data_IF_688661407807
#
_entry.id   IF_688661407807
#
_cell.length_a   1.000
_cell.length_b   1.000
_cell.length_c   1.000
_cell.angle_alpha   90.00
_cell.angle_beta   90.00
_cell.angle_gamma   90.00
#
_symmetry.space_group_name_H-M   'P 1'
#
loop_
_entity.id
_entity.type
_entity.pdbx_description
1 polymer ?
#
# COMPACT_ATOMS: atom_id res chain seq x y z
N UNK A 1 -3.45 -9.32 11.37
CA UNK A 1 -1.98 -9.14 11.11
C UNK A 1 -0.68 -9.41 10.73
N UNK A 2 -0.72 -10.53 11.85
CA UNK A 2 0.49 -11.24 11.62
C UNK A 2 0.20 -12.32 10.81
N UNK A 3 -0.37 -14.04 11.20
CA UNK A 3 -1.15 -14.42 9.91
C UNK A 3 -1.41 -14.10 8.83
N UNK A 4 -1.84 -12.61 8.20
CA UNK A 4 -1.67 -12.61 6.80
C UNK A 4 -0.50 -12.10 6.35
N UNK A 5 0.54 -11.08 7.35
CA UNK A 5 1.97 -11.05 6.74
C UNK A 5 2.46 -12.91 6.98
N UNK A 6 2.12 -13.52 7.47
CA UNK A 6 3.50 -14.52 7.19
C UNK A 6 2.62 -15.75 5.83
N UNK A 7 1.64 -15.18 5.35
CA UNK A 7 0.77 -16.04 4.17
C UNK A 7 1.40 -15.40 2.96
N UNK A 8 2.30 -14.52 2.90
CA UNK A 8 3.29 -13.47 2.02
C UNK A 8 4.61 -14.24 1.79
N UNK A 9 4.62 -13.91 0.10
CA UNK A 9 5.96 -14.77 -0.16
C UNK A 9 6.79 -13.12 -0.81
N UNK A 10 7.31 -12.20 0.28
CA UNK A 10 7.78 -11.35 0.04
C UNK A 10 9.77 -11.19 -0.11
N UNK A 11 10.12 -12.46 0.26
CA UNK A 11 11.58 -12.73 0.12
C UNK A 11 12.84 -12.01 -1.02
N UNK A 12 11.90 -12.28 -2.01
CA UNK A 12 12.34 -11.94 -3.34
C UNK A 12 12.01 -10.57 -3.47
N UNK A 13 11.37 -9.94 -3.57
CA UNK A 13 10.62 -8.58 -2.86
C UNK A 13 11.64 -7.58 -2.37
N UNK A 14 11.76 -8.22 -1.17
CA UNK A 14 13.34 -7.54 -0.22
C UNK A 14 14.34 -7.59 -0.75
N UNK A 15 14.79 -8.81 -1.83
CA UNK A 15 16.79 -8.61 -2.18
C UNK A 15 16.17 -7.94 -3.50
N UNK A 16 15.40 -7.76 -3.64
CA UNK A 16 15.56 -6.86 -5.33
C UNK A 16 15.40 -5.20 -4.79
N UNK A 17 14.63 -5.05 -3.25
CA UNK A 17 14.32 -3.95 -2.96
C UNK A 17 16.45 -3.81 -2.12
N UNK A 18 16.72 -3.97 -1.64
CA UNK A 18 17.73 -4.36 -0.99
C UNK A 18 19.00 -3.99 -1.94
N UNK A 19 18.89 -4.68 -3.60
CA UNK A 19 19.92 -4.45 -4.05
C UNK A 19 19.87 -2.88 -4.81
N UNK A 20 18.71 -2.46 -5.23
CA UNK A 20 18.46 -1.04 -5.83
C UNK A 20 18.53 -0.08 -4.95
N UNK A 21 18.46 -0.17 -3.82
CA UNK A 21 18.54 0.85 -2.72
C UNK A 21 19.53 0.91 -2.29
N UNK A 22 20.56 -0.09 -3.02
CA UNK A 22 22.06 -0.32 -1.96
C UNK A 22 21.88 -0.16 -0.41
N UNK A 23 20.66 -1.14 -0.12
CA UNK A 23 20.50 -1.09 1.59
C UNK A 23 21.92 -1.73 2.20
N UNK A 24 22.70 -2.16 1.67
CA UNK A 24 24.00 -3.14 2.98
C UNK A 24 24.64 -1.51 2.82
N UNK A 25 25.01 -0.12 2.19
CA UNK A 25 25.58 1.27 2.51
C UNK A 25 24.64 2.35 3.48
N UNK A 26 23.27 2.05 3.61
CA UNK A 26 22.34 3.17 3.72
C UNK A 26 22.55 3.18 5.71
N UNK A 27 22.27 3.98 6.40
CA UNK A 27 22.43 4.43 7.75
C UNK A 27 21.80 3.25 8.20
N UNK A 28 20.57 2.77 7.98
CA UNK A 28 20.50 1.19 8.76
C UNK A 28 21.51 0.53 8.85
N UNK A 29 22.02 0.09 7.69
CA UNK A 29 23.09 -1.03 7.98
C UNK A 29 24.08 -0.38 8.56
N UNK A 30 24.78 0.16 8.14
CA UNK A 30 26.09 0.91 9.01
C UNK A 30 26.19 1.47 10.01
N UNK A 31 24.91 2.28 11.07
CA UNK A 31 24.74 2.72 12.27
C UNK A 31 24.01 1.51 12.98
N UNK A 32 23.14 1.26 12.76
CA UNK A 32 21.87 0.26 13.41
C UNK A 32 21.97 -1.18 13.54
N UNK A 33 22.99 -1.55 12.14
CA UNK A 33 23.36 -2.99 12.08
C UNK A 33 21.91 -3.82 11.33
N UNK A 34 20.89 -3.04 11.51
CA UNK A 34 20.34 -3.91 10.60
C UNK A 34 20.21 -3.72 8.74
N UNK A 35 21.00 -4.94 8.49
CA UNK A 35 21.28 -5.07 6.84
C UNK A 35 20.61 -5.91 6.43
N UNK A 36 19.52 -6.55 6.87
CA UNK A 36 18.86 -7.20 5.59
C UNK A 36 17.24 -6.82 6.08
N UNK A 37 16.50 -6.39 4.98
CA UNK A 37 14.87 -6.31 4.86
C UNK A 37 14.28 -7.89 4.99
N UNK A 38 15.08 -8.87 4.37
CA UNK A 38 14.24 -10.35 3.88
C UNK A 38 14.31 -11.34 5.91
N UNK A 39 15.52 -11.18 6.55
CA UNK A 39 15.46 -11.61 8.12
C UNK A 39 15.19 -10.89 9.09
N UNK A 40 14.83 -9.43 8.49
CA UNK A 40 14.13 -8.85 9.61
C UNK A 40 12.85 -8.85 10.09
N UNK A 41 12.43 -8.68 11.34
CA UNK A 41 11.46 -9.21 11.80
C UNK A 41 10.24 -7.99 12.23
N UNK A 42 8.61 -7.94 11.67
CA UNK A 42 7.70 -7.36 11.88
C UNK A 42 7.16 -7.55 12.90
N UNK A 43 6.89 -6.14 13.60
CA UNK A 43 6.44 -6.15 14.73
C UNK A 43 4.61 -5.08 14.66
N UNK A 44 3.78 -5.88 15.10
CA UNK A 44 2.39 -5.19 14.67
C UNK A 44 2.02 -4.54 15.87
N UNK A 45 1.10 -3.76 15.32
CA UNK A 45 0.48 -2.74 16.88
C UNK A 45 -0.97 -2.31 16.32
N UNK A 46 -1.63 -2.17 17.51
CA UNK A 46 -3.10 -1.69 17.77
C UNK A 46 -3.68 -0.74 18.67
N UNK A 47 -3.08 -0.19 18.40
CA UNK A 47 -3.70 0.90 19.24
C UNK A 47 -4.99 1.39 19.61
N UNK A 48 -5.69 1.63 20.53
CA UNK A 48 -7.15 2.30 20.51
C UNK A 48 -7.66 3.87 20.34
N UNK A 49 -8.00 3.87 19.01
CA UNK A 49 -7.93 5.11 18.43
C UNK A 49 -6.83 5.15 17.42
N UNK A 50 -5.89 4.35 17.23
CA UNK A 50 -4.82 4.43 16.33
C UNK A 50 -4.78 3.68 15.23
N UNK A 51 -4.60 3.56 13.75
CA UNK A 51 -4.31 2.60 13.02
C UNK A 51 -3.63 1.94 12.98
N UNK A 52 -4.30 0.75 12.48
CA UNK A 52 -2.88 -1.10 13.13
C UNK A 52 -1.70 -0.29 12.24
N UNK A 53 -1.16 -0.48 13.10
CA UNK A 53 0.32 -0.25 12.66
C UNK A 53 1.75 -1.42 12.26
N UNK A 54 2.78 -1.49 11.74
CA UNK A 54 3.51 -2.07 11.79
C UNK A 54 5.16 -1.38 11.58
N UNK A 55 6.17 -1.92 12.44
CA UNK A 55 7.42 -1.59 12.68
C UNK A 55 8.14 -2.49 12.22
N UNK A 56 9.35 -2.75 11.30
CA UNK A 56 10.15 -3.34 10.51
C UNK A 56 10.49 -3.23 9.06
N UNK A 57 10.56 -4.51 8.21
CA UNK A 57 10.85 -4.48 7.01
C UNK A 57 9.73 -4.21 6.27
N UNK A 58 8.65 -4.84 6.57
CA UNK A 58 7.49 -4.06 5.77
C UNK A 58 6.68 -3.02 5.68
N UNK A 59 7.07 -2.36 6.52
CA UNK A 59 7.44 -0.72 6.77
C UNK A 59 7.89 0.35 5.85
N UNK A 60 9.43 -0.45 5.47
CA UNK A 60 10.42 0.04 4.82
C UNK A 60 10.20 -0.09 3.57
N UNK A 61 9.56 -1.58 2.83
CA UNK A 61 9.49 -1.63 2.29
C UNK A 61 8.21 -1.02 1.43
N UNK A 62 6.50 -1.37 2.34
CA UNK A 62 5.79 -0.27 1.44
C UNK A 62 6.54 1.14 1.66
N UNK A 63 6.98 1.64 2.08
CA UNK A 63 7.45 3.42 2.39
C UNK A 63 8.09 3.64 0.98
N UNK A 64 9.05 2.87 0.39
CA UNK A 64 10.08 2.80 -0.22
C UNK A 64 9.66 2.62 -1.76
N UNK A 65 8.69 1.39 -2.06
CA UNK A 65 7.91 1.21 -3.27
C UNK A 65 6.73 2.24 -3.80
N UNK A 66 6.02 2.44 -2.24
CA UNK A 66 4.82 3.57 -2.50
C UNK A 66 5.51 4.88 -2.77
N UNK A 67 6.91 5.31 -2.43
CA UNK A 67 7.23 6.24 -3.33
C UNK A 67 7.78 6.42 -4.33
N UNK A 68 8.32 5.03 -5.18
CA UNK A 68 8.60 4.66 -6.35
C UNK A 68 7.72 4.59 -7.49
N UNK A 69 6.31 4.18 -6.91
CA UNK A 69 5.08 3.66 -7.27
C UNK A 69 4.42 5.42 -7.57
N UNK A 70 4.44 6.45 -6.68
CA UNK A 70 4.08 7.95 -6.77
C UNK A 70 4.96 8.63 -7.64
N UNK A 71 6.57 8.15 -7.74
CA UNK A 71 7.58 9.39 -8.72
C UNK A 71 7.11 8.73 -10.25
N UNK A 72 6.52 7.22 -10.60
CA UNK A 72 6.23 7.14 -11.81
C UNK A 72 5.18 7.56 -12.62
N UNK A 73 4.17 7.36 -11.13
CA UNK A 73 2.79 8.29 -11.81
C UNK A 73 2.45 10.09 -11.87
N UNK A 74 3.47 10.57 -11.35
CA UNK A 74 3.82 11.57 -11.14
C UNK A 74 4.79 12.41 -12.73
N UNK A 75 4.79 11.34 -13.26
CA UNK A 75 5.40 11.40 -14.59
C UNK A 75 7.34 11.70 -14.69
N UNK A 76 7.86 11.57 -14.06
CA UNK A 76 9.54 11.79 -13.50
C UNK A 76 10.05 11.32 -14.23
N UNK A 77 11.17 11.64 -15.21
CA UNK A 77 11.91 11.06 -15.77
C UNK A 77 12.55 9.23 -15.65
N UNK A 78 12.50 8.77 -16.25
CA UNK A 78 13.00 7.28 -16.22
C UNK A 78 13.78 6.86 -15.21
N UNK A 79 15.36 7.94 -15.15
CA UNK A 79 16.50 8.10 -15.02
C UNK A 79 16.00 8.47 -13.20
N UNK A 80 15.06 9.08 -13.32
CA UNK A 80 14.62 9.72 -11.81
C UNK A 80 13.82 8.64 -10.52
N UNK A 81 12.92 7.97 -11.34
CA UNK A 81 12.24 6.98 -10.46
C UNK A 81 13.01 5.96 -10.07
N UNK A 82 12.85 5.60 -8.93
CA UNK A 82 13.98 4.97 -8.16
C UNK A 82 15.37 4.91 -8.74
N UNK A 83 15.77 5.77 -9.21
CA UNK A 83 17.08 6.40 -9.81
C UNK A 83 17.91 5.29 -11.15
N UNK A 84 16.16 4.94 -12.18
CA UNK A 84 16.31 4.06 -13.02
C UNK A 84 16.45 2.49 -12.69
N UNK A 85 16.35 2.31 -11.26
CA UNK A 85 16.77 1.23 -11.47
C UNK A 85 15.38 -0.55 -11.36
N UNK A 86 14.67 0.64 -11.51
CA UNK A 86 13.50 -0.42 -12.39
C UNK A 86 13.61 -0.03 -13.81
N UNK A 87 13.72 -1.50 -14.50
CA UNK A 87 13.22 -1.53 -15.88
C UNK A 87 12.79 -2.03 -16.18
N UNK A 88 11.79 -2.45 -15.76
CA UNK A 88 11.03 -3.81 -16.42
C UNK A 88 9.87 -3.82 -15.55
N UNK A 89 8.46 -4.09 -16.09
CA UNK A 89 7.20 -4.75 -15.39
C UNK A 89 7.73 -5.64 -14.42
N UNK A 90 8.19 -6.60 -14.68
CA UNK A 90 8.05 -7.69 -13.76
C UNK A 90 8.76 -7.15 -12.56
N UNK A 91 10.08 -6.38 -12.39
CA UNK A 91 10.67 -5.59 -11.13
C UNK A 91 9.53 -4.76 -10.36
N UNK A 92 8.54 -3.76 -11.04
CA UNK A 92 7.66 -3.65 -10.78
C UNK A 92 5.97 -4.84 -9.90
N UNK A 93 6.06 -5.49 -10.26
CA UNK A 93 5.30 -6.69 -10.11
C UNK A 93 5.77 -7.57 -8.54
N UNK A 94 7.35 -7.89 -8.48
CA UNK A 94 7.61 -8.71 -7.78
C UNK A 94 7.86 -7.15 -6.41
N UNK A 95 8.13 -5.82 -6.43
CA UNK A 95 8.22 -4.31 -5.57
C UNK A 95 7.09 -4.66 -4.82
N UNK A 96 5.99 -4.45 -6.05
CA UNK A 96 4.58 -4.10 -5.72
C UNK A 96 3.77 -5.14 -4.77
N UNK A 97 4.40 -6.57 -4.47
CA UNK A 97 3.72 -6.94 -3.51
C UNK A 97 4.26 -6.95 -1.88
N UNK A 98 4.97 -5.60 -1.79
CA UNK A 98 5.44 -4.95 -0.26
C UNK A 98 4.48 -4.10 -0.26
N UNK A 99 4.37 -3.22 -0.64
CA UNK A 99 2.93 -2.16 -0.50
C UNK A 99 1.78 -2.98 -0.46
N UNK A 100 1.21 -3.62 -1.58
CA UNK A 100 -0.05 -4.45 -1.08
C UNK A 100 -0.13 -5.30 0.01
N UNK A 101 0.93 -6.15 0.41
CA UNK A 101 1.20 -7.10 1.44
C UNK A 101 1.47 -6.04 2.74
N UNK A 102 2.14 -5.14 3.21
CA UNK A 102 1.30 -4.16 3.91
C UNK A 102 -0.08 -3.44 4.41
N UNK A 103 -0.67 -3.25 3.10
CA UNK A 103 -1.74 -3.04 2.84
C UNK A 103 -2.37 -3.87 3.46
N UNK A 104 -2.46 -4.96 2.97
CA UNK A 104 -3.45 -6.66 3.21
C UNK A 104 -3.37 -7.04 4.65
N UNK A 105 -1.60 -7.00 5.15
CA UNK A 105 -1.40 -7.35 6.59
C UNK A 105 -2.24 -6.23 7.60
N UNK A 106 -2.27 -5.09 7.47
CA UNK A 106 -2.59 -4.17 8.16
C UNK A 106 -4.35 -4.03 8.28
N UNK A 107 -4.84 -4.12 7.19
CA UNK A 107 -6.68 -4.00 6.39
C UNK A 107 -7.44 -5.22 6.29
N UNK A 108 -6.94 -5.68 5.95
CA UNK A 108 -7.43 -6.95 5.24
C UNK A 108 -7.84 -8.42 6.32
N UNK A 109 -7.17 -8.53 7.33
CA UNK A 109 -7.76 -9.40 8.80
C UNK A 109 -9.30 -8.96 8.57
N UNK A 110 -9.80 -10.08 8.69
CA UNK A 110 -11.22 -9.71 8.94
C UNK A 110 -11.71 -9.27 10.52
N UNK A 111 -11.09 -9.44 11.47
CA UNK A 111 -11.39 -9.03 12.92
C UNK A 111 -11.06 -7.44 12.54
N UNK A 112 -10.26 -6.62 12.38
CA UNK A 112 -9.45 -5.72 11.59
C UNK A 112 -10.40 -4.75 10.69
N UNK A 113 -10.61 -5.38 9.52
CA UNK A 113 -11.66 -4.48 8.51
C UNK A 113 -12.96 -4.40 9.16
N UNK A 114 -13.56 -5.14 9.95
CA UNK A 114 -14.91 -5.01 10.37
C UNK A 114 -15.09 -4.26 11.61
N UNK A 115 -13.90 -4.16 12.28
CA UNK A 115 -13.54 -2.78 13.67
C UNK A 115 -13.68 -1.41 12.36
N UNK A 116 -12.50 -1.15 11.93
CA UNK A 116 -12.02 -0.21 11.61
C UNK A 116 -13.12 0.16 10.30
N UNK A 117 -13.68 -0.52 9.45
CA UNK A 117 -14.39 -0.11 8.51
C UNK A 117 -15.79 0.38 8.97
N UNK A 118 -16.26 -0.18 9.96
CA UNK A 118 -17.66 0.15 11.11
C UNK A 118 -18.22 1.43 10.43
N UNK A 119 -17.37 2.66 10.85
CA UNK A 119 -18.60 3.62 10.10
C UNK A 119 -18.53 3.72 8.59
N UNK A 120 -17.79 3.20 7.75
CA UNK A 120 -18.19 3.47 6.20
C UNK A 120 -19.12 2.84 6.09
N UNK A 121 -18.42 1.18 6.72
CA UNK A 121 -19.86 0.61 6.28
C UNK A 121 -21.51 1.13 6.72
N UNK A 122 -21.50 1.44 8.03
CA UNK A 122 -22.47 1.92 8.33
C UNK A 122 -23.32 3.06 7.82
N UNK A 123 -22.30 4.18 6.96
CA UNK A 123 -22.57 5.29 6.15
C UNK A 123 -23.10 5.00 5.01
N UNK A 124 -22.36 3.49 4.15
CA UNK A 124 -23.14 3.18 3.01
C UNK A 124 -24.27 1.98 3.17
N UNK A 125 -24.12 2.05 3.96
CA UNK A 125 -25.59 0.86 4.46
C UNK A 125 -26.96 2.34 4.34
N UNK A 126 -26.52 3.60 5.39
CA UNK A 126 -27.76 3.93 5.49
C UNK A 126 -28.26 4.85 4.26
N UNK A 127 -27.11 5.33 3.05
CA UNK A 127 -27.12 5.57 2.15
C UNK A 127 -27.37 4.75 0.83
N UNK A 128 -27.42 3.44 0.96
CA UNK A 128 -28.04 2.73 0.20
C UNK A 128 -29.15 2.16 0.23
N UNK A 129 -29.53 1.64 1.81
CA UNK A 129 -30.18 0.65 2.21
C UNK A 129 -31.37 1.25 3.20
N UNK A 130 -30.81 2.11 3.97
CA UNK A 130 -31.53 2.97 4.65
C UNK A 130 -33.10 3.81 3.90
N UNK A 131 -33.90 4.33 4.78
CA UNK A 131 -35.21 5.01 4.13
C UNK A 131 -35.15 6.20 3.36
N UNK A 132 -35.71 5.80 2.04
CA UNK A 132 -35.84 6.54 1.11
C UNK A 132 -35.82 8.21 0.86
N UNK A 133 -37.01 8.80 2.35
CA UNK A 133 -36.39 9.80 2.07
C UNK A 133 -35.76 10.30 2.31
N UNK A 134 -34.77 11.01 1.49
CA UNK A 134 -33.47 12.15 1.67
C UNK A 134 -32.36 11.74 1.09
N UNK A 135 -32.39 10.22 0.10
CA UNK A 135 -31.23 9.92 -0.58
C UNK A 135 -30.49 10.81 -1.47
N UNK A 136 -29.13 11.22 -1.46
CA UNK A 136 -28.90 11.85 -2.44
C UNK A 136 -28.90 10.74 -4.19
N UNK A 137 -28.94 11.60 -5.04
CA UNK A 137 -28.90 10.42 -6.00
C UNK A 137 -27.33 9.86 -6.87
N UNK A 138 -26.29 10.76 -5.98
CA UNK A 138 -24.93 10.61 -6.59
C UNK A 138 -24.64 11.10 -5.32
N UNK A 139 -23.04 10.25 -4.45
CA UNK A 139 -22.43 10.29 -3.14
C UNK A 139 -21.16 10.25 -3.94
N UNK A 140 -20.54 11.07 -3.65
CA UNK A 140 -18.87 10.47 -4.19
C UNK A 140 -18.16 10.93 -2.36
N UNK A 141 -17.70 9.97 -2.33
CA UNK A 141 -16.87 9.30 -0.91
C UNK A 141 -15.39 9.35 -1.40
N UNK A 142 -14.47 10.57 -1.21
CA UNK A 142 -13.39 10.80 -1.17
C UNK A 142 -12.42 10.39 -0.11
N UNK A 143 -11.78 9.26 -0.23
CA UNK A 143 -11.03 8.51 1.15
C UNK A 143 -9.66 7.84 0.75
N UNK A 144 -8.93 7.15 1.64
CA UNK A 144 -7.64 6.29 1.40
C UNK A 144 -7.52 5.03 1.03
N UNK A 145 -6.80 4.34 0.71
CA UNK A 145 -6.52 2.90 0.27
C UNK A 145 -7.18 1.98 1.72
N UNK A 146 -6.54 2.57 2.64
CA UNK A 146 -6.94 1.87 3.81
C UNK A 146 -8.29 1.28 3.93
N UNK A 147 -9.60 2.79 3.52
CA UNK A 147 -10.71 2.65 3.74
C UNK A 147 -11.42 1.74 2.61
N UNK A 148 -10.84 1.22 1.30
CA UNK A 148 -11.13 0.22 0.13
C UNK A 148 -10.64 -0.66 0.76
N UNK A 149 -9.37 -0.95 1.61
CA UNK A 149 -9.18 -2.74 1.42
C UNK A 149 -10.00 -3.00 2.88
N UNK A 150 -10.56 -2.21 3.72
CA UNK A 150 -11.26 -2.83 4.83
C UNK A 150 -12.63 -2.65 4.51
N UNK A 151 -13.26 -1.68 4.30
CA UNK A 151 -14.41 -1.98 3.38
C UNK A 151 -14.43 -3.83 2.68
N UNK A 152 -13.98 -3.72 1.84
CA UNK A 152 -14.30 -4.73 0.76
C UNK A 152 -14.10 -6.30 1.46
N UNK A 153 -12.97 -6.00 2.24
CA UNK A 153 -13.05 -7.64 3.56
C UNK A 153 -13.96 -7.43 4.70
N UNK A 154 -14.65 -6.23 4.75
CA UNK A 154 -15.33 -6.08 6.11
C UNK A 154 -17.24 -6.87 4.97
N UNK A 155 -17.18 -6.47 3.47
CA UNK A 155 -18.46 -7.07 3.27
C UNK A 155 -17.93 -7.99 2.53
N UNK A 156 -17.11 -9.03 2.60
CA UNK A 156 -16.47 -10.23 2.27
C UNK A 156 -16.98 -10.29 0.73
N UNK A 157 -16.14 -9.41 0.27
CA UNK A 157 -15.51 -9.32 -1.41
C UNK A 157 -15.10 -10.57 -1.76
N UNK A 158 -15.65 -10.94 -2.90
CA UNK A 158 -14.48 -12.09 -3.87
C UNK A 158 -13.10 -11.46 -3.89
N UNK A 159 -11.99 -12.27 -4.15
CA UNK A 159 -10.59 -12.02 -4.64
C UNK A 159 -10.82 -11.45 -6.22
N UNK A 160 -10.25 -10.26 -6.42
CA UNK A 160 -10.42 -9.62 -7.91
C UNK A 160 -8.59 -9.55 -8.37
N UNK A 161 -8.88 -9.22 -9.55
CA UNK A 161 -7.61 -8.99 -10.24
C UNK A 161 -7.45 -8.00 -10.55
N UNK A 162 -6.90 -6.57 -11.09
CA UNK A 162 -6.99 -5.37 -11.90
C UNK A 162 -5.85 -5.68 -13.36
N UNK A 163 -6.36 -5.32 -14.19
CA UNK A 163 -5.61 -5.43 -15.58
C UNK A 163 -4.75 -4.72 -15.89
N UNK A 164 -3.96 -4.60 -14.43
CA UNK A 164 -2.97 -3.40 -14.35
C UNK A 164 -1.14 -4.20 -14.99
N UNK A 165 -0.92 -3.98 -16.08
CA UNK A 165 0.81 -3.95 -15.86
C UNK A 165 1.12 -2.48 -16.83
N UNK A 166 1.94 -1.62 -15.71
CA UNK A 166 2.41 -0.51 -15.94
C UNK A 166 2.11 -0.24 -17.91
N UNK A 167 1.22 0.44 -18.28
CA UNK A 167 1.43 1.08 -19.76
C UNK A 167 0.81 2.55 -19.12
N UNK A 168 1.53 3.51 -18.59
CA UNK A 168 1.55 4.75 -18.76
C UNK A 168 1.75 5.03 -20.49
N UNK A 169 0.52 5.22 -20.72
CA UNK A 169 0.22 6.09 -22.39
C UNK A 169 0.95 7.67 -21.94
N UNK A 170 1.75 8.04 -22.78
CA UNK A 170 2.91 9.29 -22.11
C UNK A 170 1.71 10.36 -22.73
N UNK A 171 0.51 10.34 -22.13
CA UNK A 171 -0.63 11.49 -22.75
C UNK A 171 -0.83 12.29 -21.28
N UNK A 172 -0.91 12.19 -20.28
CA UNK A 172 -1.22 13.20 -19.22
C UNK A 172 0.22 13.82 -18.60
N UNK A 173 0.39 14.57 -19.09
CA UNK A 173 1.51 16.07 -18.64
C UNK A 173 0.53 16.65 -18.35
N UNK A 174 0.54 17.59 -16.81
CA UNK A 174 -0.22 18.76 -16.63
C UNK A 174 -1.26 17.99 -15.56
N UNK A 175 -0.78 18.05 -14.28
CA UNK A 175 -1.14 18.36 -12.97
C UNK A 175 -1.15 18.17 -11.92
N UNK A 176 0.08 18.24 -11.54
CA UNK A 176 0.76 18.38 -9.88
C UNK A 176 1.47 18.68 -9.12
N UNK A 177 2.60 19.89 -9.92
CA UNK A 177 3.15 20.51 -8.91
C UNK A 177 2.86 21.92 -8.34
N UNK A 178 2.18 21.91 -6.82
CA UNK A 178 1.70 22.44 -5.82
C UNK A 178 1.06 22.04 -4.44
N UNK A 179 1.64 21.14 -4.17
CA UNK A 179 0.85 20.23 -2.79
C UNK A 179 2.14 20.00 -1.63
N UNK A 180 3.52 20.39 -2.23
CA UNK A 180 4.58 20.48 -1.06
C UNK A 180 5.16 20.87 -0.80
N UNK A 181 4.65 22.65 -0.47
CA UNK A 181 5.32 23.40 0.07
C UNK A 181 4.41 24.01 1.38
#
# INVERSE_FOLDING_TARGET
MEKERQGMQLTESYKLLETMIDYRNSPSCKEKQVCSLSEGKDTFSAGYQQEPGVSGPLKVGNSLVDAFTLQYYEGFPKDQVAWGEITSDKQWQVLSKLKNGYQDSLFTSVAVAQNVAKPLVKYIDNALVGEEANKAKVTLLVGHDSNIASLLTALDFKPYQTTWPVRAHAHWRQTAVSALA
#
